data_IF_596814858930
#
_entry.id   IF_596814858930
#
_cell.length_a   1.000
_cell.length_b   1.000
_cell.length_c   1.000
_cell.angle_alpha   90.00
_cell.angle_beta   90.00
_cell.angle_gamma   90.00
#
_symmetry.space_group_name_H-M   'P 1'
#
loop_
_entity.id
_entity.type
_entity.pdbx_description
1 polymer ?
#
# COMPACT_ATOMS: atom_id res chain seq x y z
N UNK A 1 5.50 18.86 -28.04
CA UNK A 1 5.71 19.13 -26.94
C UNK A 1 4.80 19.04 -25.39
N UNK A 2 5.83 17.89 -24.14
CA UNK A 2 4.47 17.31 -23.45
C UNK A 2 3.78 18.78 -22.33
N UNK A 3 2.97 18.86 -23.02
CA UNK A 3 2.36 19.65 -21.86
C UNK A 3 2.33 18.98 -20.18
N UNK A 4 2.66 18.18 -19.89
CA UNK A 4 3.21 17.74 -18.76
C UNK A 4 3.36 18.60 -17.36
N UNK A 5 2.44 18.49 -16.43
CA UNK A 5 3.13 18.68 -14.74
C UNK A 5 4.53 18.61 -14.86
N UNK A 6 5.21 19.09 -14.09
CA UNK A 6 6.69 18.93 -13.51
C UNK A 6 6.44 17.46 -12.58
N UNK A 7 5.53 17.91 -11.68
CA UNK A 7 5.24 16.85 -10.39
C UNK A 7 4.13 17.07 -10.63
N UNK A 8 3.80 15.27 -9.86
CA UNK A 8 1.77 15.51 -9.71
C UNK A 8 1.73 16.11 -8.18
N UNK A 9 2.50 15.45 -7.32
CA UNK A 9 2.29 16.45 -5.80
C UNK A 9 3.46 16.92 -5.74
N UNK A 10 3.49 18.38 -6.24
CA UNK A 10 5.24 19.46 -5.85
C UNK A 10 4.87 19.88 -4.35
N UNK A 11 4.30 19.77 -3.38
CA UNK A 11 4.53 19.94 -2.02
C UNK A 11 5.38 18.94 -1.76
N UNK A 12 4.98 17.53 -2.10
CA UNK A 12 5.72 16.04 -1.30
C UNK A 12 7.05 15.82 -2.35
N UNK A 13 7.04 16.31 -3.42
CA UNK A 13 8.33 15.76 -4.75
C UNK A 13 9.18 17.20 -4.39
N UNK A 14 8.91 17.96 -3.93
CA UNK A 14 9.99 18.81 -3.79
C UNK A 14 10.31 19.57 -2.03
N UNK A 15 9.54 18.49 -0.98
CA UNK A 15 9.64 18.53 0.41
C UNK A 15 11.44 18.37 0.43
N UNK A 16 11.81 19.17 1.54
CA UNK A 16 13.10 19.51 1.83
C UNK A 16 13.15 17.98 2.85
N UNK A 17 14.50 17.18 2.78
CA UNK A 17 14.51 16.06 3.01
C UNK A 17 14.50 16.30 4.71
N UNK A 18 15.05 16.71 5.63
CA UNK A 18 13.87 16.65 7.11
C UNK A 18 12.72 16.41 7.11
N UNK A 19 12.31 17.86 6.16
CA UNK A 19 10.49 17.22 6.36
C UNK A 19 9.98 16.27 5.50
N UNK A 20 10.62 15.68 4.81
CA UNK A 20 10.03 14.33 4.43
C UNK A 20 10.98 13.42 5.56
N UNK A 21 11.44 13.45 5.96
CA UNK A 21 11.92 12.37 7.48
C UNK A 21 10.90 12.69 7.83
N UNK A 22 10.43 13.40 8.61
CA UNK A 22 9.63 14.07 9.87
C UNK A 22 8.24 13.03 9.44
N UNK A 23 7.70 13.22 8.13
CA UNK A 23 6.67 13.18 7.75
C UNK A 23 6.60 11.51 7.55
N UNK A 24 7.34 10.87 7.47
CA UNK A 24 7.90 9.84 7.03
C UNK A 24 7.84 9.15 8.95
N UNK A 25 8.31 9.48 9.43
CA UNK A 25 8.52 8.88 11.11
C UNK A 25 7.12 9.43 11.21
N UNK A 26 6.09 10.20 11.06
CA UNK A 26 4.68 10.40 11.54
C UNK A 26 3.96 9.49 11.07
N UNK A 27 3.90 8.89 9.67
CA UNK A 27 3.58 7.88 9.10
C UNK A 27 3.57 6.61 9.54
N UNK A 28 4.91 6.08 9.64
CA UNK A 28 5.53 5.07 10.61
C UNK A 28 4.25 4.63 11.52
N UNK A 29 4.45 6.07 12.31
CA UNK A 29 4.26 5.83 13.87
C UNK A 29 2.58 5.51 13.74
N UNK A 30 1.83 6.26 12.59
CA UNK A 30 0.21 5.92 12.59
C UNK A 30 0.06 4.64 11.90
N UNK A 31 0.89 4.43 11.26
CA UNK A 31 0.08 2.67 10.67
C UNK A 31 0.57 1.70 11.09
N UNK A 32 2.16 1.74 12.20
CA UNK A 32 1.80 0.72 13.18
C UNK A 32 1.03 0.40 14.43
N UNK A 33 0.61 1.96 14.71
CA UNK A 33 -0.62 1.95 15.66
C UNK A 33 -2.52 0.89 15.32
N UNK A 34 -2.17 2.04 14.16
CA UNK A 34 -3.32 1.34 13.31
C UNK A 34 -3.48 -0.19 13.26
N UNK A 35 -2.27 -0.87 13.01
CA UNK A 35 -2.32 -2.03 12.15
C UNK A 35 -2.08 -2.55 13.73
N UNK A 36 -1.58 -2.16 14.96
CA UNK A 36 -2.09 -2.97 16.28
C UNK A 36 -3.20 -2.95 16.54
N UNK A 37 -3.75 -1.91 16.48
CA UNK A 37 -5.21 -1.55 16.77
C UNK A 37 -6.29 -2.41 16.63
N UNK A 38 -5.98 -2.58 15.31
CA UNK A 38 -7.24 -3.20 13.76
C UNK A 38 -7.06 -4.41 13.01
N UNK A 39 -5.84 -4.93 13.30
CA UNK A 39 -5.51 -6.40 12.86
C UNK A 39 -4.89 -6.98 13.89
N UNK A 40 -6.30 -8.32 13.41
CA UNK A 40 -6.13 -9.70 15.06
C UNK A 40 -4.39 -10.14 15.24
N UNK A 41 -4.02 -10.14 13.74
CA UNK A 41 -2.52 -10.59 13.62
C UNK A 41 -1.64 -9.86 14.39
N UNK A 42 -1.86 -8.43 13.85
CA UNK A 42 -0.63 -7.72 14.53
C UNK A 42 -0.79 -7.77 16.06
N UNK A 43 -1.79 -7.07 16.48
CA UNK A 43 -2.43 -7.69 17.89
C UNK A 43 -1.89 -8.21 18.96
N UNK A 44 -1.60 -9.87 17.98
CA UNK A 44 -1.03 -10.92 19.18
C UNK A 44 0.52 -11.16 18.85
N UNK A 45 0.81 -10.78 17.82
CA UNK A 45 2.28 -10.93 17.31
C UNK A 45 3.43 -9.70 17.95
N UNK A 46 2.36 -8.27 18.32
CA UNK A 46 3.45 -7.35 19.13
C UNK A 46 3.34 -8.21 20.95
N UNK A 47 2.20 -8.58 21.09
CA UNK A 47 1.96 -9.28 22.26
C UNK A 47 3.17 -10.46 23.00
N UNK A 48 3.20 -11.16 21.69
CA UNK A 48 4.21 -12.30 21.52
C UNK A 48 5.66 -11.44 21.78
N UNK A 49 5.83 -10.84 21.16
CA UNK A 49 7.33 -10.28 21.06
C UNK A 49 7.61 -9.43 21.98
N UNK A 50 6.63 -9.00 23.17
CA UNK A 50 6.62 -7.62 23.77
C UNK A 50 7.11 -6.46 23.27
N UNK A 51 6.45 -6.49 22.00
CA UNK A 51 6.72 -4.99 21.44
C UNK A 51 5.66 -3.75 22.02
N UNK A 52 6.08 -2.68 22.08
CA UNK A 52 5.22 -1.64 22.65
C UNK A 52 4.70 -1.08 20.98
N UNK A 53 4.05 -0.85 20.51
CA UNK A 53 3.05 -0.32 19.35
C UNK A 53 3.52 0.96 18.85
N UNK A 54 3.07 1.62 20.46
CA UNK A 54 3.44 3.80 20.47
C UNK A 54 4.83 4.09 20.68
N UNK A 55 6.24 2.93 20.62
CA UNK A 55 7.28 3.40 20.66
C UNK A 55 7.42 3.00 19.42
N UNK A 56 7.27 2.91 18.58
CA UNK A 56 7.57 2.89 17.31
C UNK A 56 7.52 3.70 16.28
N UNK A 57 8.19 4.75 16.04
CA UNK A 57 7.85 6.30 16.01
C UNK A 57 9.09 6.75 14.39
N UNK A 58 9.92 5.87 14.20
CA UNK A 58 10.92 6.84 13.53
C UNK A 58 11.16 4.95 12.84
N UNK A 59 11.81 5.25 11.72
CA UNK A 59 12.22 4.87 10.22
C UNK A 59 13.32 3.56 11.26
N UNK A 60 14.14 3.81 12.28
CA UNK A 60 15.03 3.25 12.78
C UNK A 60 14.28 1.96 13.38
N UNK A 61 13.20 2.64 14.47
CA UNK A 61 12.57 1.73 15.28
C UNK A 61 11.97 0.88 14.60
N UNK A 62 11.14 0.98 13.28
CA UNK A 62 10.93 0.39 12.57
C UNK A 62 11.34 -1.16 12.03
N UNK A 63 13.11 -0.56 11.55
CA UNK A 63 13.96 -1.63 11.54
C UNK A 63 14.23 -2.28 12.44
N UNK A 64 13.93 -2.46 13.69
CA UNK A 64 14.66 -3.29 14.76
C UNK A 64 13.49 -4.56 14.68
N UNK A 65 11.93 -4.39 14.45
CA UNK A 65 10.92 -4.98 14.54
C UNK A 65 11.76 -6.49 13.56
N UNK A 66 10.83 -7.89 14.41
CA UNK A 66 11.24 -8.70 13.19
C UNK A 66 10.71 -9.04 12.09
N UNK A 67 11.18 -9.49 11.17
CA UNK A 67 10.50 -9.51 9.80
C UNK A 67 9.14 -10.25 9.55
N UNK A 68 8.54 -10.67 9.17
CA UNK A 68 7.36 -11.17 8.78
C UNK A 68 7.38 -11.37 7.58
N UNK A 69 7.55 -12.80 7.13
CA UNK A 69 7.85 -13.35 5.84
C UNK A 69 6.53 -13.31 5.16
N UNK A 70 6.09 -13.92 4.02
CA UNK A 70 5.47 -14.17 3.32
C UNK A 70 4.74 -15.54 3.55
N UNK A 71 5.38 -16.39 4.00
CA UNK A 71 4.94 -17.38 4.60
C UNK A 71 3.68 -17.85 5.88
N UNK A 72 4.51 -16.69 6.97
CA UNK A 72 3.51 -16.09 8.31
C UNK A 72 2.39 -15.30 7.31
N UNK A 73 2.30 -14.52 6.18
CA UNK A 73 0.90 -14.44 5.92
C UNK A 73 -0.15 -15.55 5.26
N UNK A 74 0.59 -16.31 4.72
CA UNK A 74 -0.10 -17.69 3.99
C UNK A 74 -0.46 -18.18 5.17
N UNK A 75 -0.25 -18.73 6.27
CA UNK A 75 -0.50 -19.45 7.46
C UNK A 75 -1.58 -18.54 8.42
N UNK A 76 -2.19 -17.31 8.32
CA UNK A 76 -3.10 -16.04 8.99
C UNK A 76 -3.70 -16.14 7.84
N UNK A 77 -4.42 -16.94 6.97
CA UNK A 77 -5.38 -16.54 5.79
C UNK A 77 -6.04 -17.95 5.29
N UNK A 78 -7.03 -17.88 4.91
CA UNK A 78 -7.39 -19.17 4.57
C UNK A 78 -6.95 -19.79 3.37
N UNK A 79 -6.79 -21.58 3.45
CA UNK A 79 -7.59 -22.36 4.51
C UNK A 79 -6.99 -23.09 5.55
N UNK A 80 -5.95 -22.21 6.06
CA UNK A 80 -4.65 -22.32 7.14
C UNK A 80 -5.84 -22.04 8.44
N UNK A 81 -6.72 -20.40 8.19
CA UNK A 81 -7.52 -19.88 9.45
C UNK A 81 -8.54 -19.95 9.12
N UNK A 82 -9.49 -19.96 9.51
CA UNK A 82 -11.23 -19.47 9.18
C UNK A 82 -11.37 -18.18 8.69
N UNK A 83 -10.58 -17.17 9.26
CA UNK A 83 -10.30 -15.50 8.43
C UNK A 83 -8.95 -15.20 8.00
N UNK A 84 -9.22 -13.66 7.41
CA UNK A 84 -7.87 -13.32 7.29
C UNK A 84 -7.31 -12.21 8.33
N UNK A 85 -6.25 -12.81 9.32
CA UNK A 85 -5.96 -11.91 10.83
C UNK A 85 -4.80 -11.12 10.40
N UNK A 86 -4.60 -10.43 9.01
CA UNK A 86 -3.57 -9.28 8.46
C UNK A 86 -5.18 -8.45 8.11
N UNK A 87 -6.44 -8.81 7.68
CA UNK A 87 -7.09 -7.96 7.31
C UNK A 87 -7.56 -6.36 8.84
N UNK A 88 -7.31 -5.34 8.55
CA UNK A 88 -7.44 -4.54 9.74
C UNK A 88 -8.39 -3.43 9.15
N UNK A 89 -9.43 -4.12 8.48
CA UNK A 89 -10.61 -3.51 7.98
C UNK A 89 -11.84 -4.09 7.97
N UNK A 90 -13.44 -3.97 8.39
CA UNK A 90 -14.28 -4.58 8.62
C UNK A 90 -15.10 -5.12 6.84
N UNK A 91 -15.75 -5.95 6.47
CA UNK A 91 -16.15 -6.00 5.08
C UNK A 91 -16.60 -5.25 5.04
N UNK A 92 -17.66 -4.75 5.32
CA UNK A 92 -18.23 -3.68 4.77
C UNK A 92 -17.53 -2.58 4.10
N UNK A 93 -16.13 -2.37 4.53
CA UNK A 93 -15.16 -0.61 4.66
C UNK A 93 -14.59 -1.63 3.04
N UNK A 94 -14.28 -2.93 2.62
CA UNK A 94 -13.47 -3.57 1.83
C UNK A 94 -14.47 -3.09 0.53
N UNK A 95 -13.53 -2.32 -0.67
CA UNK A 95 -14.16 -2.27 -1.70
C UNK A 95 -13.55 -3.34 -2.91
N UNK A 96 -12.77 -3.37 -2.82
CA UNK A 96 -11.86 -4.90 -3.64
C UNK A 96 -10.96 -5.58 -2.83
N UNK A 97 -10.25 -6.81 -3.52
CA UNK A 97 -9.13 -7.45 -3.14
C UNK A 97 -8.66 -8.52 -4.19
N UNK A 98 -7.34 -8.20 -3.99
CA UNK A 98 -6.40 -8.83 -4.99
C UNK A 98 -5.37 -9.55 -4.21
N UNK A 99 -4.75 -10.47 -5.18
CA UNK A 99 -4.13 -11.56 -4.59
C UNK A 99 -2.59 -11.91 -5.76
N UNK A 100 -1.45 -11.97 -4.83
CA UNK A 100 -0.28 -12.53 -5.32
C UNK A 100 -0.15 -13.54 -6.65
N UNK A 101 1.17 -13.65 -7.23
CA UNK A 101 0.86 -14.86 -8.31
C UNK A 101 0.52 -16.05 -7.98
N UNK A 102 1.09 -16.04 -6.84
CA UNK A 102 1.46 -17.82 -6.11
C UNK A 102 2.07 -18.40 -6.37
N UNK A 103 3.30 -18.17 -7.11
CA UNK A 103 4.59 -18.78 -7.87
C UNK A 103 5.14 -19.58 -6.64
N UNK A 104 5.33 -19.54 -5.54
CA UNK A 104 5.65 -20.39 -4.05
C UNK A 104 4.49 -20.82 -3.22
N UNK A 105 3.39 -20.75 -3.58
CA UNK A 105 2.14 -21.42 -3.35
C UNK A 105 1.19 -21.05 -2.86
N UNK A 106 0.25 -21.10 -1.68
CA UNK A 106 -1.24 -20.01 -2.06
C UNK A 106 -0.92 -19.17 -2.40
N UNK A 107 -1.71 -18.17 -3.18
CA UNK A 107 -1.87 -16.87 -3.22
C UNK A 107 -1.75 -16.11 -1.70
N UNK A 108 -0.99 -14.58 -1.67
CA UNK A 108 -1.39 -14.16 -0.50
C UNK A 108 -3.00 -13.37 -1.00
N UNK A 109 -3.28 -13.16 0.25
CA UNK A 109 -4.71 -12.16 -0.09
C UNK A 109 -4.62 -10.19 0.27
N UNK A 110 -5.19 -9.96 -0.46
CA UNK A 110 -4.70 -8.00 0.74
C UNK A 110 -6.02 -7.47 -0.17
N UNK A 111 -6.66 -6.42 0.76
CA UNK A 111 -7.93 -6.25 1.07
C UNK A 111 -7.75 -4.69 1.12
N UNK A 112 -8.58 -3.84 -0.15
CA UNK A 112 -8.27 -2.35 0.10
C UNK A 112 -9.59 -1.98 0.18
N UNK A 113 -9.26 -0.65 0.67
CA UNK A 113 -10.47 0.06 0.95
C UNK A 113 -10.53 0.90 -0.46
N UNK A 114 -11.43 2.14 -0.59
CA UNK A 114 -12.00 2.75 -1.58
C UNK A 114 -10.45 4.20 -1.56
N UNK A 115 -10.47 4.40 -0.56
CA UNK A 115 -9.20 4.88 -0.15
C UNK A 115 -7.87 4.61 -0.24
N UNK A 116 -7.89 3.58 -0.09
CA UNK A 116 -6.27 2.44 -0.33
C UNK A 116 -6.36 2.52 -2.17
N UNK A 117 -7.54 1.85 -2.88
CA UNK A 117 -7.35 2.08 -3.97
C UNK A 117 -7.40 3.33 -4.30
N UNK A 118 -7.77 4.52 -4.36
CA UNK A 118 -7.29 6.04 -4.71
C UNK A 118 -5.98 6.08 -4.71
N UNK A 119 -5.25 5.50 -3.43
CA UNK A 119 -4.07 5.77 -2.75
C UNK A 119 -2.75 5.41 -4.06
N UNK A 120 -3.36 4.03 -4.35
CA UNK A 120 -2.77 3.37 -5.26
C UNK A 120 -2.30 3.71 -6.36
N UNK A 121 -3.37 4.66 -7.33
CA UNK A 121 -3.79 4.86 -8.55
C UNK A 121 -3.07 6.34 -8.39
N UNK A 122 -2.58 7.24 -7.38
CA UNK A 122 -1.99 8.25 -7.16
C UNK A 122 -0.60 8.39 -7.69
N UNK A 123 -0.36 6.43 -6.83
CA UNK A 123 1.38 6.33 -7.24
C UNK A 123 1.64 5.91 -8.87
N UNK A 124 0.62 5.55 -9.60
CA UNK A 124 1.00 5.63 -11.04
C UNK A 124 0.69 7.19 -11.43
N UNK A 125 0.14 7.49 -11.12
CA UNK A 125 -0.32 8.89 -11.36
C UNK A 125 0.84 9.81 -11.07
N UNK A 126 2.17 9.65 -10.24
CA UNK A 126 3.01 10.48 -9.92
C UNK A 126 4.33 9.48 -10.95
N UNK A 127 4.08 8.21 -11.00
CA UNK A 127 4.91 7.59 -12.55
C UNK A 127 4.76 7.91 -13.65
N UNK A 128 3.79 8.29 -13.69
CA UNK A 128 3.54 8.77 -15.26
C UNK A 128 3.82 9.96 -15.72
N UNK A 129 3.39 11.11 -14.52
CA UNK A 129 3.74 12.66 -14.47
C UNK A 129 5.33 12.45 -14.64
N UNK A 130 5.88 11.64 -13.84
CA UNK A 130 7.74 11.50 -14.09
C UNK A 130 8.45 11.25 -15.39
N UNK A 131 7.64 10.74 -15.38
CA UNK A 131 7.77 9.95 -18.06
C UNK A 131 7.18 11.29 -18.68
N UNK A 132 6.62 12.21 -18.04
CA UNK A 132 6.22 13.44 -19.00
C UNK A 132 5.01 13.04 -19.65
N UNK A 133 4.37 12.01 -19.24
CA UNK A 133 2.86 11.91 -19.75
C UNK A 133 1.67 12.91 -19.04
N UNK A 134 0.59 13.52 -19.39
CA UNK A 134 -0.22 14.71 -19.05
C UNK A 134 -1.27 14.38 -20.23
N UNK A 135 -2.24 15.15 -19.80
CA UNK A 135 -3.40 15.66 -20.40
C UNK A 135 -3.05 15.77 -22.28
N UNK A 136 -4.06 14.84 -22.68
CA UNK A 136 -4.20 14.70 -24.04
C UNK A 136 -3.51 13.97 -24.64
N UNK A 137 -2.61 13.24 -24.04
CA UNK A 137 -1.39 11.73 -24.25
C UNK A 137 -2.52 9.83 -24.22
N UNK A 138 -2.17 9.06 -24.83
CA UNK A 138 -2.97 7.74 -24.59
C UNK A 138 -2.02 7.33 -24.12
N UNK A 139 -2.34 6.32 -23.45
CA UNK A 139 -2.17 4.94 -21.99
C UNK A 139 -2.71 3.82 -22.88
N UNK A 140 -1.70 2.60 -23.46
CA UNK A 140 -2.49 1.71 -23.74
C UNK A 140 -1.72 0.62 -22.45
N UNK A 141 -2.97 0.03 -21.40
CA UNK A 141 -2.55 -0.69 -20.67
C UNK A 141 -2.19 -2.44 -20.84
N UNK A 142 -1.27 -3.05 -21.27
CA UNK A 142 -0.90 -4.21 -21.35
C UNK A 142 -0.92 -5.38 -20.54
N UNK A 143 -1.91 -5.64 -19.38
CA UNK A 143 -1.82 -6.52 -18.32
C UNK A 143 -2.57 -6.75 -17.98
N UNK A 144 -2.95 -8.08 -17.38
CA UNK A 144 -4.30 -8.43 -16.73
C UNK A 144 -4.56 -7.86 -15.85
N UNK A 145 -5.45 -7.85 -16.01
CA UNK A 145 -7.30 -6.68 -15.40
C UNK A 145 -7.87 -8.14 -14.30
N UNK A 146 -7.07 -9.34 -13.87
CA UNK A 146 -7.79 -10.10 -12.98
C UNK A 146 -7.50 -9.62 -11.33
N UNK A 147 -6.57 -10.51 -10.45
CA UNK A 147 -6.88 -10.23 -9.24
C UNK A 147 -5.27 -9.20 -8.68
N UNK A 148 -4.56 -9.14 -9.85
CA UNK A 148 -3.34 -8.40 -9.76
C UNK A 148 -3.91 -6.24 -9.69
N UNK A 149 -3.46 -5.84 -8.90
CA UNK A 149 -3.63 -5.05 -8.45
C UNK A 149 -3.41 -4.04 -9.68
N UNK A 150 -2.06 -3.68 -10.54
CA UNK A 150 -1.35 -2.81 -11.03
C UNK A 150 -1.91 -2.55 -11.92
N UNK A 151 -3.02 -3.08 -13.39
CA UNK A 151 -3.82 -2.71 -14.35
C UNK A 151 -4.72 -2.09 -14.09
N UNK A 152 -5.56 -2.60 -12.99
CA UNK A 152 -6.67 -1.52 -12.88
C UNK A 152 -6.17 -0.13 -12.60
N UNK A 153 -5.34 0.18 -10.99
CA UNK A 153 -4.75 1.39 -10.73
C UNK A 153 -3.85 2.14 -11.69
N UNK A 154 -3.29 1.21 -12.91
CA UNK A 154 -2.75 2.63 -13.69
C UNK A 154 -3.96 3.13 -14.92
N UNK A 155 -4.83 1.94 -15.04
CA UNK A 155 -6.08 3.02 -15.62
C UNK A 155 -6.35 3.95 -14.97
N UNK A 156 -6.86 3.75 -13.66
CA UNK A 156 -7.74 4.93 -12.32
C UNK A 156 -6.47 6.02 -12.94
N UNK A 157 -5.58 5.96 -12.29
CA UNK A 157 -4.13 7.08 -12.69
C UNK A 157 -4.00 7.37 -13.97
N UNK A 158 -4.52 7.00 -14.80
CA UNK A 158 -4.44 7.82 -16.30
C UNK A 158 -5.77 8.57 -16.41
N UNK A 159 -6.66 7.85 -16.04
CA UNK A 159 -7.96 8.75 -15.81
C UNK A 159 -7.90 10.04 -14.98
N UNK A 160 -7.01 10.10 -13.52
CA UNK A 160 -6.59 11.48 -13.09
C UNK A 160 -6.10 12.54 -13.16
N UNK A 161 -4.78 11.54 -14.44
CA UNK A 161 -4.54 12.78 -15.23
C UNK A 161 -5.00 13.24 -16.81
N UNK A 162 -5.92 12.81 -16.77
CA UNK A 162 -6.71 13.06 -18.01
C UNK A 162 -6.08 12.87 -19.19
N UNK A 163 -5.53 11.58 -19.12
CA UNK A 163 -5.21 10.38 -20.44
C UNK A 163 -5.77 9.67 -20.50
#
# INVERSE_FOLDING_TARGET
MTNGKLFFDEAIETMARGDLDALVDERIHYTVNYAYEHSPFYKKWFREHSINAAEIRSHEALLELPIISGQTIREHQPPETMDFEFKSVEWPEVFTLHETSGTSGTPKTFFLTWEDWLRYASKYARIFTSQGFGTGDRVVVCASYGMNVGANTMTLAARELGI
#
